data_IF_832488242142
#
_entry.id   IF_832488242142
#
_cell.length_a   1.000
_cell.length_b   1.000
_cell.length_c   1.000
_cell.angle_alpha   90.00
_cell.angle_beta   90.00
_cell.angle_gamma   90.00
#
_symmetry.space_group_name_H-M   'P 1'
#
loop_
_entity.id
_entity.type
_entity.pdbx_description
1 polymer ?
#
# COMPACT_ATOMS: atom_id res chain seq x y z
N UNK A 1 -21.44 20.95 36.53
CA UNK A 1 -20.56 20.46 35.48
C UNK A 1 -19.64 19.96 35.83
N UNK A 2 -19.62 18.60 35.36
CA UNK A 2 -18.32 17.96 35.71
C UNK A 2 -18.84 16.11 35.97
N UNK A 3 -18.81 15.57 35.23
CA UNK A 3 -19.66 14.05 34.98
C UNK A 3 -19.07 13.42 33.66
N UNK A 4 -18.83 13.76 32.43
CA UNK A 4 -19.42 13.21 31.07
C UNK A 4 -18.31 12.83 30.47
N UNK A 5 -17.17 12.98 30.78
CA UNK A 5 -15.58 12.19 29.90
C UNK A 5 -15.30 10.93 30.07
N UNK A 6 -15.70 10.53 31.37
CA UNK A 6 -15.37 8.83 31.56
C UNK A 6 -16.18 8.14 31.03
N UNK A 7 -17.10 8.27 30.74
CA UNK A 7 -18.18 6.88 29.76
C UNK A 7 -18.03 7.15 28.35
N UNK A 8 -17.28 7.94 28.04
CA UNK A 8 -16.77 8.33 26.30
C UNK A 8 -15.64 6.75 26.17
N UNK A 9 -14.50 7.46 26.93
CA UNK A 9 -13.40 6.62 27.42
C UNK A 9 -13.44 4.85 27.25
N UNK A 10 -14.55 4.80 28.01
CA UNK A 10 -14.90 3.36 28.03
C UNK A 10 -15.92 2.57 27.29
N UNK A 11 -16.57 3.20 26.49
CA UNK A 11 -17.41 2.82 25.59
C UNK A 11 -16.48 2.98 24.38
N UNK A 12 -15.16 3.45 24.22
CA UNK A 12 -14.32 3.11 23.11
C UNK A 12 -13.48 1.88 23.27
N UNK A 13 -13.04 2.03 24.66
CA UNK A 13 -12.45 0.86 25.21
C UNK A 13 -13.10 -0.04 25.07
N UNK A 14 -14.38 -0.97 25.05
CA UNK A 14 -15.04 -1.55 25.62
C UNK A 14 -15.13 -2.20 24.28
N UNK A 15 -15.38 -1.72 23.15
CA UNK A 15 -16.13 -1.91 21.79
C UNK A 15 -14.67 -2.75 21.05
N UNK A 16 -13.72 -1.79 21.29
CA UNK A 16 -12.30 -2.33 20.31
C UNK A 16 -11.99 -3.80 21.09
N UNK A 17 -12.71 -4.06 21.89
CA UNK A 17 -12.48 -5.54 22.25
C UNK A 17 -13.25 -6.66 21.78
N UNK A 18 -14.76 -6.12 21.62
CA UNK A 18 -15.51 -7.35 21.32
C UNK A 18 -16.28 -6.79 19.99
N UNK A 19 -15.35 -5.64 19.17
CA UNK A 19 -16.05 -5.76 17.71
C UNK A 19 -16.26 -7.01 16.94
N UNK A 20 -17.69 -7.49 16.66
CA UNK A 20 -18.08 -8.42 15.72
C UNK A 20 -16.89 -8.21 14.86
N UNK A 21 -17.22 -9.56 13.55
CA UNK A 21 -16.38 -9.80 12.73
C UNK A 21 -16.27 -8.40 11.32
N UNK A 22 -17.64 -7.80 11.42
CA UNK A 22 -17.98 -7.12 10.34
C UNK A 22 -17.72 -5.81 10.36
N UNK A 23 -17.30 -5.01 11.41
CA UNK A 23 -17.11 -4.07 11.61
C UNK A 23 -15.12 -4.33 11.25
N UNK A 24 -14.45 -4.87 11.83
CA UNK A 24 -13.04 -5.45 11.29
C UNK A 24 -13.17 -5.45 9.93
N UNK A 25 -13.85 -5.96 9.27
CA UNK A 25 -14.17 -6.16 7.79
C UNK A 25 -14.05 -4.86 6.85
N UNK A 26 -15.00 -3.86 7.55
CA UNK A 26 -14.94 -2.63 6.88
C UNK A 26 -13.57 -1.20 6.91
N UNK A 27 -12.70 -1.94 8.58
CA UNK A 27 -11.95 -1.24 8.17
C UNK A 27 -10.22 -2.24 7.84
N UNK A 28 -10.67 -3.28 7.62
CA UNK A 28 -9.53 -3.41 6.72
C UNK A 28 -9.30 -3.99 5.14
N UNK A 29 -10.75 -3.83 4.73
CA UNK A 29 -11.34 -3.68 3.56
C UNK A 29 -10.32 -1.80 2.94
N UNK A 30 -10.85 -1.33 3.74
CA UNK A 30 -10.05 0.17 3.58
C UNK A 30 -8.27 0.18 3.01
N UNK A 31 -8.00 -0.43 4.24
CA UNK A 31 -6.46 -1.01 4.23
C UNK A 31 -6.12 -1.70 2.96
N UNK A 32 -6.87 -2.70 2.43
CA UNK A 32 -6.26 -3.79 1.66
C UNK A 32 -6.37 -2.57 0.16
N UNK A 33 -7.85 -1.89 0.10
CA UNK A 33 -7.80 -0.80 -0.98
C UNK A 33 -6.82 0.06 -1.06
N UNK A 34 -6.49 0.03 -0.13
CA UNK A 34 -5.40 1.32 0.09
C UNK A 34 -3.92 0.64 -0.65
N UNK A 35 -3.72 -0.17 -0.26
CA UNK A 35 -2.38 -1.08 -0.62
C UNK A 35 -2.37 -1.36 -1.94
N UNK A 36 -3.67 -1.30 -2.82
CA UNK A 36 -3.63 -1.39 -4.69
C UNK A 36 -3.69 -0.01 -5.17
N UNK A 37 -3.87 1.25 -4.39
CA UNK A 37 -3.73 2.44 -5.03
C UNK A 37 -2.52 2.63 -5.18
N UNK A 38 -1.28 2.16 -4.47
CA UNK A 38 0.02 2.35 -4.73
C UNK A 38 0.52 1.66 -6.15
N UNK A 39 0.36 0.55 -6.37
CA UNK A 39 0.52 -0.03 -7.75
C UNK A 39 -0.46 0.63 -8.62
N UNK A 40 -1.74 1.09 -8.68
CA UNK A 40 -2.28 2.18 -9.48
C UNK A 40 -1.55 3.41 -9.96
N UNK A 41 -1.08 3.75 -8.60
CA UNK A 41 -0.30 5.12 -9.34
C UNK A 41 0.96 4.92 -9.80
N UNK A 42 1.46 4.07 -9.86
CA UNK A 42 2.88 4.04 -10.28
C UNK A 42 2.25 3.43 -11.78
N UNK A 43 1.52 2.64 -12.14
CA UNK A 43 0.99 2.50 -13.19
C UNK A 43 0.66 3.85 -14.29
N UNK A 44 -0.09 4.55 -13.94
CA UNK A 44 -0.23 5.92 -13.96
C UNK A 44 0.73 6.65 -14.34
N UNK A 45 1.40 6.35 -13.54
CA UNK A 45 2.77 7.65 -13.90
C UNK A 45 3.63 7.14 -14.51
N UNK A 46 4.20 5.86 -14.97
CA UNK A 46 4.87 5.10 -15.66
C UNK A 46 4.41 5.07 -17.24
N UNK A 47 3.03 5.18 -17.41
CA UNK A 47 2.05 5.46 -18.67
C UNK A 47 2.02 6.74 -18.98
N UNK A 48 2.20 8.09 -18.07
CA UNK A 48 2.18 9.55 -18.07
C UNK A 48 3.73 9.35 -18.64
N UNK A 49 4.14 8.96 -18.28
CA UNK A 49 6.17 8.94 -18.73
C UNK A 49 6.29 8.43 -19.76
N UNK A 50 5.94 6.95 -20.87
CA UNK A 50 6.08 6.99 -21.51
C UNK A 50 5.34 7.06 -23.00
N UNK A 51 4.20 7.64 -22.52
CA UNK A 51 3.16 8.02 -24.05
C UNK A 51 2.29 9.94 -23.38
N UNK A 52 3.16 10.34 -23.12
CA UNK A 52 2.65 11.66 -22.77
C UNK A 52 1.58 12.17 -24.03
N UNK A 53 1.70 12.18 -25.19
CA UNK A 53 0.85 12.74 -25.63
C UNK A 53 -0.80 12.01 -26.10
N UNK A 54 -0.56 10.53 -25.90
CA UNK A 54 -1.80 9.98 -25.85
C UNK A 54 -2.47 9.70 -24.73
N UNK A 55 -2.04 9.50 -23.62
CA UNK A 55 -1.83 9.23 -21.48
C UNK A 55 -3.17 10.72 -21.44
N UNK A 56 -3.38 11.86 -21.80
CA UNK A 56 -4.07 12.75 -21.76
C UNK A 56 -5.87 12.52 -22.26
N UNK A 57 -5.64 11.63 -23.54
CA UNK A 57 -6.85 11.15 -23.87
C UNK A 57 -7.43 10.09 -23.34
N UNK A 58 -6.46 9.13 -22.48
CA UNK A 58 -6.62 8.04 -21.84
C UNK A 58 -7.01 7.52 -20.84
N UNK A 59 -7.35 8.93 -19.80
CA UNK A 59 -7.80 8.90 -18.52
C UNK A 59 -8.53 8.16 -17.72
N UNK A 60 -9.21 7.22 -18.45
CA UNK A 60 -10.83 6.49 -17.73
C UNK A 60 -11.21 5.31 -17.28
N UNK A 61 -10.18 4.42 -17.45
CA UNK A 61 -10.51 3.25 -16.83
C UNK A 61 -9.96 2.02 -16.17
N UNK A 62 -8.82 3.05 -15.43
CA UNK A 62 -7.82 2.01 -14.13
C UNK A 62 -8.22 1.92 -13.18
N UNK A 63 -9.43 2.18 -12.83
CA UNK A 63 -9.77 2.05 -11.54
C UNK A 63 -11.21 0.64 -11.93
N UNK A 64 -11.51 0.54 -13.11
CA UNK A 64 -12.12 -0.90 -12.95
C UNK A 64 -11.14 -1.97 -12.69
N UNK A 65 -9.77 -2.08 -13.17
CA UNK A 65 -9.19 -3.44 -13.18
C UNK A 65 -8.73 -3.36 -11.03
N UNK A 66 -8.68 -2.19 -10.72
CA UNK A 66 -8.57 -2.39 -9.21
C UNK A 66 -10.08 -3.49 -8.64
N UNK A 67 -11.42 -2.91 -9.14
CA UNK A 67 -12.21 -3.64 -8.29
C UNK A 67 -12.51 -5.18 -8.96
N UNK A 68 -12.19 -5.82 -9.93
CA UNK A 68 -11.67 -6.84 -10.15
C UNK A 68 -10.85 -7.72 -9.53
N UNK A 69 -9.64 -7.02 -9.19
CA UNK A 69 -8.64 -7.64 -8.37
C UNK A 69 -9.12 -8.17 -7.06
N UNK A 70 -9.88 -7.30 -6.46
CA UNK A 70 -10.74 -7.37 -5.38
C UNK A 70 -11.54 -8.39 -5.00
N UNK A 71 -12.30 -8.41 -5.99
CA UNK A 71 -13.72 -9.37 -6.23
C UNK A 71 -12.81 -10.80 -6.06
N UNK A 72 -11.54 -11.02 -6.15
CA UNK A 72 -11.20 -12.18 -5.91
C UNK A 72 -10.61 -12.62 -5.30
N UNK A 73 -10.54 -12.09 -3.68
CA UNK A 73 -9.83 -12.17 -2.40
C UNK A 73 -11.02 -12.78 -1.84
N UNK A 74 -12.56 -12.94 -1.96
CA UNK A 74 -13.16 -13.43 -1.56
C UNK A 74 -13.58 -15.14 -1.36
N UNK A 75 -12.67 -15.45 -1.88
CA UNK A 75 -12.67 -17.12 -1.72
C UNK A 75 -11.59 -17.35 -0.51
N UNK A 76 -12.36 -17.48 0.44
CA UNK A 76 -11.59 -18.31 1.63
C UNK A 76 -10.78 -19.44 1.75
N UNK A 77 -9.76 -19.36 1.20
CA UNK A 77 -8.80 -20.63 1.13
C UNK A 77 -7.15 -19.79 1.90
N UNK A 78 -7.06 -20.90 2.47
CA UNK A 78 -5.61 -20.64 3.47
C UNK A 78 -4.53 -20.10 2.31
N UNK A 79 -4.55 -21.95 1.30
CA UNK A 79 -3.70 -21.36 0.10
C UNK A 79 -3.86 -20.44 -0.68
N UNK A 80 -5.02 -19.79 -0.78
CA UNK A 80 -5.25 -18.84 -1.74
C UNK A 80 -4.55 -17.57 -1.00
N UNK A 81 -4.97 -17.17 0.16
CA UNK A 81 -4.06 -16.35 0.74
C UNK A 81 -2.97 -15.96 0.39
N UNK A 82 -1.91 -17.38 1.06
CA UNK A 82 -0.64 -17.31 0.67
C UNK A 82 -0.14 -16.76 -0.27
N UNK A 83 -0.86 -17.42 -1.38
CA UNK A 83 -0.53 -16.93 -3.03
C UNK A 83 -0.53 -15.87 -3.15
N UNK A 84 -1.74 -15.00 -3.08
CA UNK A 84 -2.32 -13.71 -3.24
C UNK A 84 -0.95 -12.87 -2.66
N UNK A 85 -0.30 -13.19 -1.16
CA UNK A 85 0.09 -12.15 -0.65
C UNK A 85 1.96 -12.30 -1.49
N UNK A 86 1.86 -13.86 -1.67
CA UNK A 86 3.08 -14.07 -2.39
C UNK A 86 2.98 -13.23 -3.94
N UNK A 87 2.00 -13.24 -4.68
CA UNK A 87 1.63 -12.24 -6.11
C UNK A 87 1.83 -11.01 -5.61
N UNK A 88 1.07 -10.38 -4.54
CA UNK A 88 1.42 -9.08 -4.17
C UNK A 88 2.56 -8.85 -4.13
N UNK A 89 3.34 -9.53 -3.68
CA UNK A 89 5.14 -9.39 -3.02
C UNK A 89 5.46 -9.01 -4.13
N UNK A 90 5.29 -9.57 -5.55
CA UNK A 90 6.03 -10.15 -6.26
C UNK A 90 6.50 -8.47 -7.48
N UNK A 91 4.59 -8.31 -7.11
CA UNK A 91 4.35 -6.94 -7.67
C UNK A 91 4.93 -5.65 -7.08
N UNK A 92 4.99 -5.55 -5.89
CA UNK A 92 5.63 -4.18 -5.31
C UNK A 92 7.17 -4.19 -5.66
N UNK A 93 7.48 -5.48 -5.65
CA UNK A 93 9.19 -5.60 -6.11
C UNK A 93 9.20 -4.81 -7.99
N UNK A 94 8.50 -5.50 -8.51
CA UNK A 94 8.20 -5.15 -10.07
C UNK A 94 7.91 -3.41 -10.23
N UNK A 95 7.15 -2.98 -8.93
CA UNK A 95 6.57 -1.55 -8.91
C UNK A 95 8.23 -1.02 -8.65
N UNK A 96 9.01 -1.18 -8.07
CA UNK A 96 10.05 -0.11 -6.91
C UNK A 96 11.03 -0.54 -8.42
N UNK A 97 11.16 -1.37 -9.07
CA UNK A 97 11.90 -1.85 -9.87
C UNK A 97 11.80 -0.30 -11.03
N UNK A 98 10.45 -0.65 -11.57
CA UNK A 98 10.06 0.35 -12.83
C UNK A 98 9.72 1.68 -12.37
N UNK A 99 9.35 1.81 -11.26
CA UNK A 99 9.86 3.51 -10.23
C UNK A 99 11.08 4.04 -10.48
N UNK A 100 11.97 2.97 -9.90
CA UNK A 100 13.54 3.60 -9.88
C UNK A 100 14.27 3.94 -11.25
N UNK A 101 13.81 2.81 -11.97
CA UNK A 101 14.32 2.83 -13.33
C UNK A 101 13.48 4.37 -14.31
N UNK A 102 11.97 4.54 -13.75
CA UNK A 102 12.26 6.34 -14.50
C UNK A 102 12.11 6.53 -13.73
N UNK A 103 12.95 7.45 -12.49
CA UNK A 103 13.37 8.04 -11.72
C UNK A 103 15.13 8.40 -12.44
N UNK A 104 15.48 7.51 -12.67
CA UNK A 104 16.69 7.26 -13.37
C UNK A 104 17.05 7.89 -14.59
N UNK A 105 15.41 7.46 -15.21
CA UNK A 105 15.14 7.91 -17.25
C UNK A 105 15.34 9.17 -16.69
N UNK A 106 14.12 9.91 -16.02
CA UNK A 106 13.91 11.10 -15.93
C UNK A 106 15.47 12.11 -15.65
N UNK A 107 15.94 11.50 -14.87
CA UNK A 107 17.31 12.34 -14.25
C UNK A 107 17.82 12.48 -15.18
N UNK A 108 18.31 11.37 -16.00
CA UNK A 108 19.45 11.20 -17.20
C UNK A 108 18.82 12.43 -18.10
N UNK A 109 17.64 12.18 -18.56
CA UNK A 109 16.82 12.77 -19.70
C UNK A 109 16.75 14.45 -19.02
N UNK A 110 16.92 15.01 -18.18
CA UNK A 110 17.22 16.10 -17.72
C UNK A 110 18.35 16.66 -17.53
N UNK A 111 19.41 15.95 -17.28
CA UNK A 111 20.81 16.46 -16.99
C UNK A 111 21.17 16.64 -18.62
N UNK A 112 21.13 15.62 -19.47
CA UNK A 112 21.68 15.33 -20.29
C UNK A 112 21.29 16.71 -21.42
N UNK A 113 20.57 17.96 -21.68
CA UNK A 113 20.49 18.76 -22.49
C UNK A 113 19.48 18.46 -23.33
N UNK A 114 19.18 17.52 -23.74
CA UNK A 114 18.04 17.02 -24.41
C UNK A 114 16.48 17.37 -24.16
N UNK A 115 16.84 18.38 -23.13
CA UNK A 115 15.58 19.46 -22.41
C UNK A 115 16.04 20.86 -23.22
N UNK A 116 16.75 21.36 -23.60
CA UNK A 116 16.57 22.37 -24.56
C UNK A 116 16.19 22.08 -26.33
N UNK A 117 16.30 21.07 -26.29
CA UNK A 117 15.15 20.60 -27.72
C UNK A 117 13.54 20.13 -27.65
N UNK A 118 13.23 20.38 -25.97
CA UNK A 118 11.94 19.75 -26.16
C UNK A 118 11.19 21.10 -25.63
N UNK A 119 9.81 21.02 -26.29
CA UNK A 119 8.63 22.31 -25.87
C UNK A 119 8.96 22.48 -24.31
N UNK A 120 8.01 23.51 -24.25
CA UNK A 120 8.13 23.95 -22.88
C UNK A 120 6.99 23.28 -22.46
N UNK A 121 6.10 22.90 -22.63
CA UNK A 121 5.06 21.96 -22.01
C UNK A 121 5.11 20.66 -21.68
N UNK A 122 6.59 19.94 -22.72
CA UNK A 122 7.17 18.57 -22.23
C UNK A 122 8.56 18.83 -21.20
N UNK A 123 8.67 19.67 -21.01
CA UNK A 123 9.65 20.44 -19.95
C UNK A 123 9.25 20.53 -18.76
N UNK A 124 8.03 21.14 -18.45
CA UNK A 124 7.13 21.30 -17.48
C UNK A 124 6.61 19.96 -16.96
N UNK A 125 6.22 19.22 -17.83
CA UNK A 125 5.78 17.96 -17.17
C UNK A 125 7.21 17.22 -16.51
N UNK A 126 7.96 16.95 -17.12
CA UNK A 126 9.77 16.01 -17.14
C UNK A 126 9.80 16.78 -15.48
N UNK A 127 9.99 18.07 -15.49
CA UNK A 127 10.17 19.08 -14.10
C UNK A 127 9.10 18.28 -13.00
N UNK A 128 7.49 18.18 -13.26
CA UNK A 128 7.03 17.94 -12.67
C UNK A 128 6.32 16.52 -12.37
N UNK A 129 7.14 15.74 -13.41
CA UNK A 129 7.45 14.30 -12.77
C UNK A 129 7.95 13.72 -11.81
N UNK A 130 9.62 14.68 -12.09
CA UNK A 130 10.67 14.50 -11.25
C UNK A 130 10.18 14.86 -9.63
N UNK A 131 9.12 15.83 -9.69
CA UNK A 131 9.18 16.53 -8.30
C UNK A 131 8.17 15.65 -7.73
N UNK A 132 7.61 14.63 -8.26
CA UNK A 132 6.42 14.06 -8.31
C UNK A 132 6.74 12.77 -7.17
N UNK A 133 7.94 11.83 -8.24
CA UNK A 133 8.79 10.87 -7.69
C UNK A 133 8.84 11.17 -6.86
N UNK A 134 9.83 12.40 -6.48
CA UNK A 134 10.82 12.68 -5.05
C UNK A 134 9.54 12.51 -3.66
N UNK A 135 7.99 12.73 -4.36
CA UNK A 135 7.21 12.80 -3.33
C UNK A 135 6.64 11.48 -3.20
N UNK A 136 6.39 10.93 -4.33
CA UNK A 136 6.15 9.33 -3.93
C UNK A 136 7.11 8.54 -3.54
N UNK A 137 8.32 8.38 -3.74
CA UNK A 137 8.95 7.40 -2.86
C UNK A 137 9.21 6.98 -1.52
N UNK A 138 9.18 8.42 -0.55
CA UNK A 138 8.53 7.45 0.73
C UNK A 138 7.44 6.84 1.25
N UNK A 139 6.52 7.43 0.15
CA UNK A 139 4.80 6.30 0.20
C UNK A 139 5.29 5.01 -0.37
N UNK A 140 6.07 5.13 -1.43
CA UNK A 140 6.49 3.64 -2.24
C UNK A 140 7.16 2.85 -1.16
N UNK A 141 7.92 3.29 -0.24
CA UNK A 141 8.92 2.59 -0.02
C UNK A 141 8.47 2.07 1.39
N UNK A 142 7.89 2.59 2.22
CA UNK A 142 6.45 1.78 3.47
C UNK A 142 5.32 1.70 2.90
N UNK A 143 4.79 1.32 1.48
CA UNK A 143 4.00 0.48 1.14
C UNK A 143 4.51 -1.24 0.73
N UNK A 144 5.84 -0.84 0.22
CA UNK A 144 6.93 -2.06 0.16
C UNK A 144 7.03 -2.77 1.48
N UNK A 145 7.75 -1.89 2.46
CA UNK A 145 7.52 -2.35 3.81
C UNK A 145 6.34 -3.15 4.27
N UNK A 146 5.28 -2.70 4.36
CA UNK A 146 4.04 -3.01 4.37
C UNK A 146 3.65 -4.41 4.11
N UNK A 147 4.13 -4.50 3.18
CA UNK A 147 3.87 -6.07 1.83
C UNK A 147 4.70 -6.95 2.51
N UNK A 148 5.95 -6.62 2.88
CA UNK A 148 7.02 -7.24 3.02
C UNK A 148 6.46 -8.17 4.29
N UNK A 149 6.43 -7.44 5.25
CA UNK A 149 5.98 -7.99 6.71
C UNK A 149 5.14 -8.50 6.59
N UNK A 150 3.64 -8.33 5.88
CA UNK A 150 2.42 -8.79 5.79
C UNK A 150 2.96 -10.17 5.22
N UNK A 151 3.52 -10.53 4.13
CA UNK A 151 4.25 -11.62 3.75
C UNK A 151 4.83 -12.37 4.34
N UNK A 152 5.71 -11.91 5.17
CA UNK A 152 6.42 -12.67 6.18
C UNK A 152 5.89 -13.40 7.22
N UNK A 153 4.96 -12.38 8.07
CA UNK A 153 3.43 -13.22 8.98
C UNK A 153 3.07 -14.00 8.71
N UNK A 154 2.48 -13.75 7.27
CA UNK A 154 1.73 -15.28 6.16
C UNK A 154 2.40 -16.63 6.51
N UNK A 155 3.58 -16.42 5.83
CA UNK A 155 4.55 -17.39 5.47
C UNK A 155 4.85 -17.93 7.11
N UNK A 156 5.06 -16.88 8.05
CA UNK A 156 5.55 -17.86 9.13
C UNK A 156 4.17 -18.76 10.06
N UNK A 157 3.31 -18.29 9.65
CA UNK A 157 1.69 -18.89 10.21
C UNK A 157 1.31 -20.03 9.41
N UNK A 158 2.06 -20.24 8.14
CA UNK A 158 1.44 -21.09 7.42
C UNK A 158 2.67 -22.51 7.79
N UNK A 159 3.86 -21.98 8.01
CA UNK A 159 4.88 -22.70 8.42
C UNK A 159 4.39 -23.47 9.70
N UNK A 160 3.76 -22.84 10.87
CA UNK A 160 3.21 -23.53 12.52
C UNK A 160 2.16 -23.99 12.35
N UNK A 161 1.48 -23.76 11.35
CA UNK A 161 -0.37 -24.55 11.05
C UNK A 161 0.38 -26.21 10.53
N UNK A 162 1.29 -26.10 9.69
CA UNK A 162 1.75 -27.15 8.84
C UNK A 162 2.50 -28.09 9.22
N UNK A 163 3.72 -27.03 9.99
CA UNK A 163 4.56 -28.10 10.96
C UNK A 163 4.39 -28.27 11.94
N UNK A 164 5.29 -30.04 11.81
CA UNK A 164 5.06 -30.70 13.29
C UNK A 164 5.71 -29.92 14.78
N UNK A 165 4.88 -29.23 15.53
CA UNK A 165 4.83 -28.65 16.63
C UNK A 165 3.50 -28.54 17.21
N UNK A 166 3.51 -29.72 18.11
CA UNK A 166 2.65 -29.80 19.22
C UNK A 166 1.91 -29.59 19.92
N UNK A 167 2.02 -28.37 20.56
CA UNK A 167 0.89 -27.87 21.52
C UNK A 167 -0.19 -26.54 20.74
N UNK A 168 -1.28 -26.86 20.86
CA UNK A 168 -2.18 -26.13 20.48
C UNK A 168 -2.85 -24.58 20.94
N UNK A 169 -3.02 -24.60 21.84
CA UNK A 169 -3.33 -23.39 22.76
C UNK A 169 -2.09 -21.95 22.98
N UNK A 170 -1.31 -21.95 23.58
CA UNK A 170 -0.29 -21.00 23.37
C UNK A 170 -0.26 -20.45 22.02
N UNK A 171 -0.68 -21.38 21.09
CA UNK A 171 0.12 -20.39 19.37
C UNK A 171 -1.21 -19.82 19.23
N UNK A 172 -2.68 -20.00 19.22
CA UNK A 172 -3.30 -19.02 18.88
C UNK A 172 -3.29 -17.76 19.50
N UNK A 173 -2.86 -17.46 20.43
CA UNK A 173 -2.81 -16.10 21.84
C UNK A 173 -1.24 -15.50 20.96
N UNK A 174 -0.12 -15.99 21.13
CA UNK A 174 1.11 -15.16 19.94
C UNK A 174 0.43 -14.81 18.65
N UNK A 175 -0.18 -15.58 18.19
CA UNK A 175 -0.48 -15.25 16.87
C UNK A 175 -1.91 -13.95 16.34
N UNK A 176 -2.75 -14.31 17.10
CA UNK A 176 -3.44 -12.72 17.53
C UNK A 176 -2.84 -11.67 17.60
N UNK A 177 -1.81 -11.94 18.93
CA UNK A 177 -0.64 -10.51 18.89
C UNK A 177 0.13 -10.06 17.75
N UNK A 178 0.56 -10.95 17.25
CA UNK A 178 1.53 -10.74 15.80
C UNK A 178 0.36 -10.13 14.51
N UNK A 179 -1.00 -10.65 14.81
CA UNK A 179 -1.49 -10.16 13.63
C UNK A 179 -2.27 -8.64 14.04
N UNK A 180 -2.29 -8.30 15.49
CA UNK A 180 -2.74 -7.10 16.44
C UNK A 180 -1.59 -5.93 15.42
N UNK A 181 -0.38 -6.32 16.15
CA UNK A 181 0.93 -5.47 15.72
C UNK A 181 1.14 -5.46 14.09
N UNK A 182 0.83 -6.02 13.39
CA UNK A 182 0.82 -6.19 12.13
C UNK A 182 0.08 -4.66 11.66
N UNK A 183 -1.37 -5.27 12.24
CA UNK A 183 -2.41 -4.00 11.93
C UNK A 183 -1.93 -2.55 12.77
N UNK A 184 -1.65 -2.61 13.66
CA UNK A 184 -1.04 -0.84 14.55
C UNK A 184 0.49 -0.69 13.63
N UNK A 185 1.02 -1.41 13.13
CA UNK A 185 2.30 -1.39 12.01
C UNK A 185 1.66 -0.50 10.71
N UNK A 186 0.65 -1.13 10.19
CA UNK A 186 0.03 -0.73 9.10
C UNK A 186 -0.70 0.63 9.21
N UNK A 187 -1.35 0.49 10.50
CA UNK A 187 -2.19 2.09 10.82
C UNK A 187 -1.21 3.14 10.72
N UNK A 188 -0.04 2.59 11.93
CA UNK A 188 0.94 4.07 12.01
C UNK A 188 1.99 4.27 10.44
N UNK A 189 2.39 3.44 9.76
CA UNK A 189 3.28 3.30 8.32
C UNK A 189 1.56 4.61 7.73
N UNK A 190 0.24 4.05 7.59
CA UNK A 190 -0.59 5.06 6.98
C UNK A 190 -0.71 6.06 7.43
N UNK A 191 -0.96 6.45 8.74
CA UNK A 191 -0.42 7.70 9.32
C UNK A 191 0.47 8.56 9.43
N UNK A 192 1.86 7.86 9.12
CA UNK A 192 3.40 8.48 8.43
C UNK A 192 3.23 8.97 6.92
N UNK A 193 2.59 8.10 6.47
CA UNK A 193 2.33 8.65 4.73
C UNK A 193 2.05 9.87 4.66
N UNK A 194 0.36 9.89 5.30
CA UNK A 194 -0.52 11.29 5.25
C UNK A 194 0.61 12.06 5.85
N UNK A 195 1.05 12.38 7.08
CA UNK A 195 1.70 13.34 7.68
C UNK A 195 3.05 13.79 6.79
N UNK A 196 3.23 12.76 6.11
CA UNK A 196 4.62 13.11 5.07
C UNK A 196 3.95 14.05 3.84
N UNK A 197 2.92 14.02 3.02
CA UNK A 197 2.44 14.28 1.79
C UNK A 197 1.60 15.74 2.36
N UNK A 198 1.08 15.75 4.09
CA UNK A 198 1.20 17.30 4.46
C UNK A 198 2.04 18.25 4.93
N UNK A 199 3.41 17.87 5.32
CA UNK A 199 4.51 18.60 5.41
C UNK A 199 5.03 19.00 4.49
N UNK A 200 5.22 17.87 3.16
CA UNK A 200 5.46 18.57 1.99
C UNK A 200 4.97 19.66 1.39
N UNK A 201 3.90 20.16 1.65
CA UNK A 201 2.82 21.32 1.07
C UNK A 201 3.46 22.59 2.27
N UNK A 202 3.92 22.59 2.49
CA UNK A 202 3.79 24.01 3.81
C UNK A 202 5.89 24.21 3.23
#
# INVERSE_FOLDING_TARGET
>A
MKSNNCYFIKFISFNILYGGPNEFILLFGFAYFRNFLAHVLVIERSLATYNVKKYENWKKPYLCILALLNSLNSISSIILNLTTWSVVLILAILEIGIFTWLWHYNDKTFQNQLFIKHSLTERYQLVENIRTAKQLTPTLLIHFLNILIGTLINWAFYIKIFGTITDSNSKIFYYGLLDILFYITIAINNFAIELTMILQKI
#
